data_IF_176702988077
#
_entry.id   IF_176702988077
#
_cell.length_a   1.000
_cell.length_b   1.000
_cell.length_c   1.000
_cell.angle_alpha   90.00
_cell.angle_beta   90.00
_cell.angle_gamma   90.00
#
_symmetry.space_group_name_H-M   'P 1'
#
loop_
_entity.id
_entity.type
_entity.pdbx_description
1 polymer ?
#
# COMPACT_ATOMS: atom_id res chain seq x y z
N UNK A 1 -21.92 7.65 17.59
CA UNK A 1 -22.02 7.07 16.68
C UNK A 1 -21.88 5.43 16.05
N UNK A 2 -20.37 4.95 15.58
CA UNK A 2 -20.32 3.75 15.61
C UNK A 2 -20.84 2.61 16.59
N UNK A 3 -21.44 2.94 18.06
CA UNK A 3 -21.63 2.04 18.73
C UNK A 3 -23.29 2.24 18.50
N UNK A 4 -23.84 3.18 17.77
CA UNK A 4 -25.34 3.23 17.14
C UNK A 4 -25.53 2.63 16.06
N UNK A 5 -24.62 1.88 15.56
CA UNK A 5 -24.93 1.34 13.96
C UNK A 5 -24.21 1.86 13.18
N UNK A 6 -23.39 3.04 12.86
CA UNK A 6 -22.72 3.02 11.99
C UNK A 6 -21.70 2.47 11.60
N UNK A 7 -21.27 2.17 9.95
CA UNK A 7 -19.96 1.94 9.26
C UNK A 7 -19.08 2.22 9.76
N UNK A 8 -17.77 1.74 9.81
CA UNK A 8 -16.17 2.41 9.74
C UNK A 8 -16.19 1.69 8.25
N UNK A 9 -15.73 3.30 7.71
CA UNK A 9 -15.22 3.38 6.37
C UNK A 9 -13.72 3.56 6.69
N UNK A 10 -12.19 3.31 6.49
CA UNK A 10 -11.03 3.63 6.92
C UNK A 10 -10.17 4.10 6.07
N UNK A 11 -9.51 4.94 5.46
CA UNK A 11 -8.75 5.26 4.10
C UNK A 11 -7.39 4.06 4.04
N UNK A 12 -6.81 3.97 4.97
CA UNK A 12 -6.02 3.25 5.18
C UNK A 12 -5.73 2.43 6.38
N UNK A 13 -5.40 1.60 6.73
CA UNK A 13 -5.08 0.56 7.90
C UNK A 13 -3.68 0.29 8.53
N UNK A 14 -3.04 1.21 8.03
CA UNK A 14 -1.30 1.57 8.74
C UNK A 14 -0.75 1.59 9.72
N UNK A 15 0.24 0.73 9.98
CA UNK A 15 0.27 0.32 11.65
C UNK A 15 1.26 1.56 11.98
N UNK A 16 1.51 1.99 11.70
CA UNK A 16 3.09 2.99 11.75
C UNK A 16 3.48 3.79 10.59
N UNK A 17 4.05 4.76 10.01
CA UNK A 17 4.86 5.54 9.61
C UNK A 17 6.49 6.49 9.90
N UNK A 18 7.04 6.73 8.93
CA UNK A 18 8.42 7.10 9.45
C UNK A 18 8.61 8.63 9.17
N UNK A 19 9.10 9.40 10.42
CA UNK A 19 9.59 10.75 10.13
C UNK A 19 10.95 10.85 11.01
N UNK A 20 11.65 11.93 10.40
CA UNK A 20 12.74 11.91 10.64
C UNK A 20 13.25 12.02 12.41
N UNK A 21 12.38 12.11 12.91
CA UNK A 21 12.37 11.87 15.00
C UNK A 21 11.87 10.27 14.92
N UNK A 22 12.20 9.14 14.00
CA UNK A 22 11.33 7.98 13.80
C UNK A 22 9.81 7.21 13.68
N UNK A 23 9.45 6.40 14.42
CA UNK A 23 8.39 5.55 13.58
C UNK A 23 7.01 6.64 14.83
N UNK A 24 5.90 6.72 14.02
CA UNK A 24 4.79 7.44 14.64
C UNK A 24 3.76 6.31 14.17
N UNK A 25 2.82 6.44 15.59
CA UNK A 25 1.50 5.67 15.52
C UNK A 25 0.49 6.33 13.95
N UNK A 26 0.30 5.22 12.85
CA UNK A 26 -0.74 5.36 11.97
C UNK A 26 -2.29 4.93 12.20
N UNK A 27 -3.16 5.33 11.24
CA UNK A 27 -4.51 5.77 10.99
C UNK A 27 -5.37 4.20 12.06
N UNK A 28 -3.92 2.90 11.14
CA UNK A 28 -4.43 1.70 11.74
C UNK A 28 -4.71 1.39 13.11
N UNK A 29 -3.88 2.01 14.26
CA UNK A 29 -4.36 2.07 15.44
C UNK A 29 -5.59 2.63 16.05
N UNK A 30 -6.04 3.68 15.56
CA UNK A 30 -7.61 4.02 15.78
C UNK A 30 -8.41 3.28 15.41
N UNK A 31 -8.28 3.06 14.05
CA UNK A 31 -9.31 2.08 12.94
C UNK A 31 -9.36 0.52 13.99
N UNK A 32 -8.08 -0.31 14.55
CA UNK A 32 -7.97 -0.84 15.29
C UNK A 32 -9.04 -1.27 16.55
N UNK A 33 -8.70 0.55 17.47
CA UNK A 33 -9.05 0.80 18.93
C UNK A 33 -10.85 0.51 18.98
N UNK A 34 -11.55 1.16 17.42
CA UNK A 34 -12.77 1.49 17.41
C UNK A 34 -13.83 -0.25 16.57
N UNK A 35 -12.50 -0.89 16.06
CA UNK A 35 -12.73 -2.16 15.72
C UNK A 35 -13.23 -3.19 16.98
N UNK A 36 -12.34 -3.04 17.99
CA UNK A 36 -12.31 -3.37 19.18
C UNK A 36 -13.36 -3.36 19.85
N UNK A 37 -13.71 -1.59 20.45
CA UNK A 37 -14.60 -1.35 21.03
C UNK A 37 -16.15 -1.71 20.58
N UNK A 38 -16.13 -1.73 19.56
CA UNK A 38 -17.93 -1.82 18.67
C UNK A 38 -17.86 -3.31 17.93
N UNK A 39 -17.23 -4.01 18.07
CA UNK A 39 -17.25 -5.42 17.77
C UNK A 39 -17.34 -5.63 15.89
N UNK A 40 -17.16 -4.63 15.28
CA UNK A 40 -17.31 -4.19 14.16
C UNK A 40 -15.89 -4.44 13.32
N UNK A 41 -16.27 -4.49 11.75
CA UNK A 41 -14.87 -4.37 11.29
C UNK A 41 -15.13 -3.19 10.72
N UNK A 42 -13.88 -2.98 10.23
CA UNK A 42 -13.87 -1.23 8.84
C UNK A 42 -13.53 -2.11 7.64
N UNK A 43 -14.41 -1.02 6.91
CA UNK A 43 -14.17 -1.17 5.24
C UNK A 43 -12.86 -0.59 4.89
N UNK A 44 -11.71 -1.12 4.88
CA UNK A 44 -10.85 -0.72 4.19
C UNK A 44 -11.30 -0.08 2.81
N UNK A 45 -10.93 0.77 2.23
CA UNK A 45 -10.88 1.18 0.88
C UNK A 45 -9.59 1.41 0.04
N UNK A 46 -8.71 1.52 1.02
CA UNK A 46 -7.31 2.40 0.34
C UNK A 46 -6.35 0.94 0.63
N UNK A 47 -5.25 1.10 -0.12
CA UNK A 47 -3.74 0.00 -0.11
C UNK A 47 -3.82 -0.93 0.89
N UNK A 48 -3.64 -1.71 0.77
CA UNK A 48 -3.14 -3.03 -0.16
C UNK A 48 -4.63 -3.61 -0.48
N UNK A 49 -5.89 -2.59 -0.17
CA UNK A 49 -7.23 -3.62 -1.00
C UNK A 49 -7.27 -3.56 -2.55
N UNK A 50 -7.73 -4.23 -3.22
CA UNK A 50 -8.03 -4.56 -4.96
C UNK A 50 -8.77 -3.31 -5.49
N UNK A 51 -9.87 -3.00 -4.60
CA UNK A 51 -11.21 -1.82 -5.00
C UNK A 51 -9.67 -0.43 -5.36
N UNK A 52 -8.95 -0.34 -4.72
CA UNK A 52 -8.09 0.67 -4.82
C UNK A 52 -7.35 0.71 -5.93
N UNK A 53 -6.67 -0.68 -6.38
CA UNK A 53 -6.34 -0.19 -7.66
C UNK A 53 -7.10 -0.48 -9.12
N UNK A 54 -8.22 -1.36 -8.59
CA UNK A 54 -8.81 -1.48 -10.09
C UNK A 54 -10.11 0.35 -10.10
N UNK A 55 -9.81 0.64 -8.70
CA UNK A 55 -10.46 2.21 -9.27
C UNK A 55 -9.15 3.27 -9.98
N UNK A 56 -7.54 2.91 -9.85
CA UNK A 56 -6.91 3.31 -10.51
C UNK A 56 -7.25 3.29 -12.04
N UNK A 57 -7.06 1.71 -12.23
CA UNK A 57 -7.06 1.18 -13.13
C UNK A 57 -8.28 1.59 -14.44
N UNK A 58 -9.64 1.93 -14.04
CA UNK A 58 -10.93 2.07 -14.07
C UNK A 58 -10.59 4.00 -14.45
N UNK A 59 -10.17 4.59 -13.90
CA UNK A 59 -9.90 6.09 -14.59
C UNK A 59 -8.84 6.25 -15.23
N UNK A 60 -7.58 5.49 -15.56
CA UNK A 60 -6.35 5.68 -16.17
C UNK A 60 -7.40 4.79 -17.43
N UNK A 61 -8.11 4.30 -17.79
CA UNK A 61 -8.79 3.37 -18.77
C UNK A 61 -7.40 2.33 -19.24
N UNK A 62 -6.72 2.12 -18.62
CA UNK A 62 -5.60 0.95 -18.77
C UNK A 62 -6.16 -0.54 -18.45
N UNK A 63 -5.29 -1.53 -18.88
CA UNK A 63 -5.48 -2.75 -18.21
C UNK A 63 -3.99 -3.22 -17.64
N UNK A 64 -4.42 -3.87 -16.35
CA UNK A 64 -3.33 -4.26 -15.40
C UNK A 64 -2.43 -4.47 -15.84
N UNK A 65 -1.84 -4.99 -17.03
CA UNK A 65 -0.65 -5.36 -17.80
C UNK A 65 -0.24 -4.16 -18.30
N UNK A 66 -0.56 -3.17 -18.39
CA UNK A 66 -0.33 -2.26 -19.33
C UNK A 66 0.23 -0.73 -18.29
N UNK A 67 0.33 -1.32 -16.87
CA UNK A 67 0.32 -0.27 -15.90
C UNK A 67 1.93 -1.14 -14.85
N UNK A 68 2.50 -0.03 -14.26
CA UNK A 68 3.06 -0.91 -12.99
C UNK A 68 2.73 0.42 -11.91
N UNK A 69 3.00 -0.66 -10.75
CA UNK A 69 2.80 -0.10 -9.04
C UNK A 69 4.59 0.29 -8.66
N UNK A 70 5.01 1.55 -8.58
CA UNK A 70 6.10 2.05 -8.00
C UNK A 70 5.41 2.54 -6.59
N UNK A 71 6.28 1.98 -5.65
CA UNK A 71 6.45 1.98 -3.92
C UNK A 71 7.20 1.12 -3.24
N UNK A 72 7.44 2.31 -2.34
CA UNK A 72 8.21 1.40 -0.96
C UNK A 72 7.91 0.89 0.28
N UNK A 73 6.46 0.50 -0.18
CA UNK A 73 5.45 -0.58 1.28
C UNK A 73 5.53 -1.83 0.78
N UNK A 74 6.47 -2.69 0.87
CA UNK A 74 5.93 -4.71 0.58
C UNK A 74 4.79 -4.99 0.54
N UNK A 75 4.11 -4.78 1.45
CA UNK A 75 2.60 -5.39 1.51
C UNK A 75 1.35 -4.54 0.83
N UNK A 76 1.80 -2.83 1.09
CA UNK A 76 0.62 -1.90 0.93
C UNK A 76 0.90 -1.41 -0.88
N UNK A 77 2.12 -1.39 -1.38
CA UNK A 77 1.91 -1.11 -2.94
C UNK A 77 2.70 -2.27 -3.70
N UNK A 78 3.54 -3.16 -3.35
CA UNK A 78 3.74 -4.40 -4.19
C UNK A 78 2.83 -5.70 -3.86
N UNK A 79 2.31 -5.80 -2.98
CA UNK A 79 1.74 -7.39 -2.76
C UNK A 79 0.14 -6.65 -2.97
N UNK A 80 0.09 -5.73 -2.77
CA UNK A 80 -1.75 -5.15 -3.01
C UNK A 80 -1.61 -5.02 -4.49
N UNK A 81 -0.41 -4.79 -5.23
CA UNK A 81 -0.70 -4.17 -7.03
C UNK A 81 -0.90 -5.69 -7.53
N UNK A 82 0.19 -6.64 -7.32
CA UNK A 82 0.67 -7.80 -7.16
C UNK A 82 -0.76 -9.07 -7.55
N UNK A 83 -1.33 -8.40 -5.87
CA UNK A 83 -2.78 -9.24 -6.01
C UNK A 83 -3.80 -8.34 -6.72
N UNK A 84 -3.62 -7.62 -7.49
CA UNK A 84 -4.58 -6.88 -8.84
C UNK A 84 -3.97 -6.96 -10.25
N UNK A 85 -2.99 -7.56 -10.12
CA UNK A 85 -2.44 -8.23 -11.76
C UNK A 85 -1.55 -7.06 -11.78
N UNK A 86 -1.22 -6.12 -11.44
CA UNK A 86 -0.40 -5.09 -11.29
C UNK A 86 1.05 -5.58 -11.29
N UNK A 87 1.83 -5.76 -12.21
CA UNK A 87 3.55 -5.80 -11.72
C UNK A 87 3.93 -4.65 -10.96
N UNK A 88 4.70 -4.83 -10.00
CA UNK A 88 4.94 -3.90 -8.09
C UNK A 88 6.59 -3.95 -8.33
N UNK A 89 7.02 -2.44 -8.69
CA UNK A 89 8.48 -2.39 -8.35
C UNK A 89 9.11 -1.74 -7.06
N UNK A 90 9.26 -2.39 -6.00
CA UNK A 90 9.90 -2.09 -4.99
C UNK A 90 11.25 -0.56 -5.48
N UNK A 91 10.88 0.65 -4.59
CA UNK A 91 11.68 1.41 -4.58
C UNK A 91 12.45 1.15 -3.01
N UNK A 92 13.31 1.60 -3.32
CA UNK A 92 14.04 1.30 -2.06
C UNK A 92 14.79 2.80 -1.57
N UNK A 93 13.37 3.65 -1.12
CA UNK A 93 13.31 4.58 -0.15
C UNK A 93 12.36 4.72 1.15
N UNK A 94 12.15 5.60 1.52
CA UNK A 94 10.88 5.61 2.55
C UNK A 94 11.19 4.26 3.45
N UNK A 95 9.68 3.74 3.26
CA UNK A 95 9.81 2.32 4.00
C UNK A 95 10.86 1.30 3.85
N UNK A 96 11.41 1.13 2.96
CA UNK A 96 12.29 -0.10 2.43
C UNK A 96 13.69 0.17 3.43
N UNK A 97 14.09 -1.07 3.64
CA UNK A 97 14.83 -1.85 4.62
C UNK A 97 15.51 -2.36 3.81
N UNK A 98 17.25 -3.33 4.56
CA UNK A 98 18.05 -4.50 3.72
C UNK A 98 16.71 -5.70 4.34
N UNK A 99 17.20 -6.40 4.00
CA UNK A 99 16.37 -7.84 4.35
C UNK A 99 14.73 -7.78 4.43
N UNK A 100 14.00 -6.42 4.01
CA UNK A 100 12.56 -6.54 4.30
C UNK A 100 11.83 -7.55 3.21
N UNK A 101 12.65 -7.78 1.66
CA UNK A 101 11.96 -8.85 1.30
C UNK A 101 12.78 -10.42 1.48
N UNK A 102 13.63 -10.52 1.92
CA UNK A 102 14.13 -11.73 2.25
C UNK A 102 13.60 -12.51 3.21
N UNK A 103 13.03 -11.51 4.74
CA UNK A 103 11.88 -12.27 5.40
C UNK A 103 10.88 -11.95 5.05
N UNK A 104 10.33 -12.02 3.85
CA UNK A 104 8.95 -12.46 2.85
C UNK A 104 8.67 -12.98 1.90
N UNK A 105 7.62 -13.58 2.07
CA UNK A 105 7.06 -14.71 1.00
C UNK A 105 7.16 -13.59 -0.60
N UNK A 106 7.20 -11.99 -0.39
CA UNK A 106 6.58 -11.22 -1.09
C UNK A 106 7.95 -11.00 -2.28
N UNK A 107 7.90 -11.27 -3.52
CA UNK A 107 8.73 -10.82 -4.30
C UNK A 107 8.51 -9.92 -5.48
N UNK A 108 8.73 -8.73 -5.07
CA UNK A 108 8.88 -7.81 -6.18
C UNK A 108 9.21 -7.92 -7.49
N UNK A 109 8.54 -7.24 -8.66
CA UNK A 109 9.11 -8.12 -10.37
C UNK A 109 9.83 -7.10 -10.60
N UNK A 110 10.61 -5.99 -10.09
CA UNK A 110 12.15 -5.16 -10.05
C UNK A 110 11.77 -4.29 -9.20
N UNK A 111 13.23 -3.67 -8.97
CA UNK A 111 13.50 -2.52 -7.92
C UNK A 111 14.24 -1.55 -8.56
N UNK A 112 14.01 -0.45 -7.94
CA UNK A 112 14.70 1.03 -8.26
C UNK A 112 15.77 1.62 -6.87
N UNK A 113 16.24 1.85 -7.46
CA UNK A 113 17.13 2.36 -6.20
C UNK A 113 16.55 4.11 -5.29
N UNK A 114 16.45 4.63 -6.29
CA UNK A 114 15.17 5.97 -6.20
C UNK A 114 14.17 6.33 -7.57
N UNK A 115 12.93 6.66 -7.17
CA UNK A 115 12.28 7.18 -8.21
C UNK A 115 12.47 7.94 -9.35
N UNK A 116 13.60 8.71 -8.86
CA UNK A 116 14.89 9.57 -9.90
C UNK A 116 15.20 8.85 -10.36
N UNK A 117 15.52 7.81 -10.70
CA UNK A 117 16.36 7.13 -11.79
C UNK A 117 14.93 6.24 -12.81
N UNK A 118 13.56 6.41 -12.85
CA UNK A 118 12.38 6.11 -13.44
C UNK A 118 12.46 6.81 -14.69
N UNK A 119 12.68 8.51 -15.17
CA UNK A 119 13.03 8.77 -16.47
C UNK A 119 14.09 7.81 -17.06
N UNK A 120 15.60 7.62 -16.54
CA UNK A 120 16.01 7.07 -17.34
C UNK A 120 16.41 5.69 -17.90
N UNK A 121 15.01 5.25 -17.35
CA UNK A 121 14.60 3.85 -17.61
C UNK A 121 13.38 3.90 -18.84
N UNK A 122 12.75 4.61 -18.83
CA UNK A 122 11.75 5.33 -19.97
C UNK A 122 12.44 5.38 -21.10
N UNK A 123 13.63 6.25 -21.18
CA UNK A 123 14.37 6.58 -22.43
C UNK A 123 14.77 5.94 -23.46
N UNK A 124 14.37 4.40 -23.32
CA UNK A 124 14.87 3.60 -24.17
C UNK A 124 14.39 3.66 -25.78
#
# INVERSE_FOLDING_TARGET
HVMDGAEIIALHKGKYYKVDSGLRLDAGGFVAALEFATGKNAHVVGKPNKAFFQCALNDLKLAPEDVVMLGDDLINDIKGAQDSSIPGILVKTGKFHVGMVESSDIEPDGFLDSISDLPDLLTL
#
